data_IF_681295629332
#
_entry.id   IF_681295629332
#
_cell.length_a   1.000
_cell.length_b   1.000
_cell.length_c   1.000
_cell.angle_alpha   90.00
_cell.angle_beta   90.00
_cell.angle_gamma   90.00
#
_symmetry.space_group_name_H-M   'P 1'
#
loop_
_entity.id
_entity.type
_entity.pdbx_description
1 polymer ?
#
# COMPACT_ATOMS: atom_id res chain seq x y z
N UNK A 1 0.98 6.95 10.21
CA UNK A 1 0.21 7.33 9.18
C UNK A 1 1.22 7.76 8.41
N UNK A 2 1.26 7.34 6.99
CA UNK A 2 1.82 7.92 5.91
C UNK A 2 1.93 9.85 5.96
N UNK A 3 2.48 10.49 5.89
CA UNK A 3 1.78 12.28 5.70
C UNK A 3 1.71 12.47 4.54
N UNK A 4 2.71 11.53 3.96
CA UNK A 4 2.07 12.13 2.26
C UNK A 4 1.19 11.45 1.36
N UNK A 5 0.62 10.46 1.75
CA UNK A 5 -0.19 9.57 1.15
C UNK A 5 -1.79 9.12 2.16
N UNK A 6 -1.58 9.58 3.10
CA UNK A 6 -2.76 9.11 4.35
C UNK A 6 -2.65 7.35 4.22
N UNK A 7 -2.09 6.70 4.01
CA UNK A 7 -2.30 5.24 4.30
C UNK A 7 -1.62 4.41 5.31
N UNK A 8 -2.08 3.92 6.06
CA UNK A 8 -1.13 3.59 6.89
C UNK A 8 -0.32 2.29 7.05
N UNK A 9 1.07 2.20 7.44
CA UNK A 9 1.90 1.27 7.41
C UNK A 9 1.46 -0.14 7.84
N UNK A 10 1.53 -1.07 7.84
CA UNK A 10 0.60 -2.40 8.11
C UNK A 10 1.15 -3.46 7.96
N UNK A 11 1.59 -4.43 9.35
CA UNK A 11 2.19 -6.10 8.60
C UNK A 11 1.44 -6.30 7.59
N UNK A 12 2.07 -7.48 6.90
CA UNK A 12 1.53 -8.16 6.26
C UNK A 12 1.82 -9.68 6.63
N UNK A 13 0.67 -10.62 6.71
CA UNK A 13 0.67 -11.98 6.62
C UNK A 13 0.34 -12.80 5.66
N UNK A 14 0.90 -14.13 5.65
CA UNK A 14 0.56 -15.55 4.61
C UNK A 14 0.27 -16.16 5.55
N UNK A 15 -1.31 -16.29 5.91
CA UNK A 15 -1.91 -17.54 5.90
C UNK A 15 -2.10 -19.18 5.57
N UNK A 16 -2.08 -20.41 5.67
CA UNK A 16 -2.54 -21.38 6.05
C UNK A 16 -3.93 -21.79 6.35
N UNK A 17 -4.36 -22.17 5.44
CA UNK A 17 -5.99 -22.46 5.89
C UNK A 17 -6.03 -24.07 6.54
N UNK A 18 -6.37 -24.29 7.50
CA UNK A 18 -6.64 -25.37 8.60
C UNK A 18 -7.82 -25.98 8.70
N UNK A 19 -7.79 -27.10 9.04
CA UNK A 19 -9.17 -28.28 8.24
C UNK A 19 -10.16 -27.69 9.66
N UNK A 20 -9.78 -26.72 10.45
CA UNK A 20 -11.02 -26.51 11.68
C UNK A 20 -11.20 -24.67 10.64
N UNK A 21 -11.27 -24.61 9.71
CA UNK A 21 -11.53 -23.11 9.17
C UNK A 21 -10.31 -21.72 9.76
N UNK A 22 -8.97 -22.35 10.62
CA UNK A 22 -8.38 -21.45 11.21
C UNK A 22 -7.40 -21.13 10.08
N UNK A 23 -6.68 -19.93 10.80
CA UNK A 23 -5.21 -20.00 9.84
C UNK A 23 -4.35 -20.11 10.26
N UNK A 24 -3.53 -20.30 10.06
CA UNK A 24 -1.79 -20.52 11.04
C UNK A 24 -0.98 -19.54 10.04
N UNK A 25 -0.47 -18.84 10.62
CA UNK A 25 0.69 -18.00 9.93
C UNK A 25 1.93 -18.37 9.45
N UNK A 26 2.00 -18.57 8.02
CA UNK A 26 3.60 -19.47 7.83
C UNK A 26 4.34 -18.45 7.34
N UNK A 27 3.98 -16.87 7.07
CA UNK A 27 5.23 -16.38 6.84
C UNK A 27 4.53 -14.77 7.36
N UNK A 28 5.63 -13.80 7.73
CA UNK A 28 5.14 -12.52 8.10
C UNK A 28 6.63 -11.74 7.62
N UNK A 29 5.78 -10.27 8.21
CA UNK A 29 6.95 -8.96 7.44
C UNK A 29 7.35 -9.16 8.98
N UNK A 30 8.95 -8.40 8.95
CA UNK A 30 9.83 -8.18 10.08
C UNK A 30 9.26 -6.80 11.10
N UNK A 31 8.56 -6.34 10.32
CA UNK A 31 7.44 -4.99 10.66
C UNK A 31 6.77 -4.79 9.83
N UNK A 32 5.69 -3.11 10.27
CA UNK A 32 4.81 -2.86 9.27
C UNK A 32 5.70 -2.38 7.72
N UNK A 33 4.75 -2.52 6.96
CA UNK A 33 5.54 -1.70 5.22
C UNK A 33 5.12 -0.55 5.24
N UNK A 34 5.62 0.05 4.48
CA UNK A 34 5.34 1.45 3.91
C UNK A 34 4.33 1.37 2.95
N UNK A 35 3.12 1.78 2.94
CA UNK A 35 1.94 2.20 1.99
C UNK A 35 2.66 2.33 0.88
N UNK A 36 2.28 1.56 -0.44
CA UNK A 36 2.05 2.35 -1.88
C UNK A 36 0.47 2.22 -2.10
N UNK A 37 0.04 3.23 -2.36
CA UNK A 37 -0.89 3.40 -2.84
C UNK A 37 -1.94 3.10 -3.96
N UNK A 38 -0.35 3.21 -5.40
CA UNK A 38 -0.59 2.68 -6.50
C UNK A 38 0.55 1.73 -6.93
N UNK A 39 0.48 0.07 -7.33
CA UNK A 39 0.82 -0.48 -8.16
C UNK A 39 1.61 -0.29 -9.10
N UNK A 40 2.89 -0.49 -9.31
CA UNK A 40 3.68 -0.53 -10.18
C UNK A 40 4.06 -1.31 -11.46
N UNK A 41 2.90 -2.58 -10.87
CA UNK A 41 3.23 -3.98 -11.60
C UNK A 41 1.68 -3.78 -12.48
N UNK A 42 0.41 -2.67 -12.52
CA UNK A 42 -0.77 -3.23 -12.74
C UNK A 42 -0.41 -1.55 -13.62
N UNK A 43 -0.71 -1.85 -15.19
CA UNK A 43 -0.76 -0.89 -16.10
C UNK A 43 -1.29 0.64 -15.75
N UNK A 44 -2.31 0.50 -15.41
CA UNK A 44 -3.05 1.46 -15.21
C UNK A 44 -2.83 2.17 -13.85
N UNK A 45 -2.17 1.17 -12.81
CA UNK A 45 -1.45 2.29 -11.53
C UNK A 45 -0.50 2.65 -11.70
N UNK A 46 0.45 2.16 -12.34
CA UNK A 46 2.27 2.22 -12.29
C UNK A 46 2.65 3.47 -12.79
N UNK A 47 1.54 4.10 -13.09
CA UNK A 47 2.19 6.00 -13.03
C UNK A 47 1.04 6.93 -12.03
N UNK A 48 0.61 6.27 -11.54
CA UNK A 48 -0.61 7.25 -10.49
C UNK A 48 0.70 7.58 -8.86
N UNK A 49 0.53 8.62 -8.81
CA UNK A 49 1.24 8.94 -7.65
C UNK A 49 0.25 9.83 -7.02
N UNK A 50 -0.05 9.04 -4.95
CA UNK A 50 -1.11 9.94 -4.58
C UNK A 50 0.28 10.56 -3.30
N UNK A 51 0.18 11.52 -3.52
CA UNK A 51 0.91 12.83 -2.57
C UNK A 51 0.24 14.01 -2.43
N UNK A 52 -0.35 14.15 -1.43
CA UNK A 52 -1.08 15.11 -0.53
C UNK A 52 -0.31 16.65 -0.19
N UNK A 53 1.05 16.62 -0.47
CA UNK A 53 2.17 17.38 -0.42
C UNK A 53 1.96 18.29 -1.47
N UNK A 54 2.18 19.35 -0.98
CA UNK A 54 2.60 20.41 -2.48
C UNK A 54 3.83 19.93 -3.52
N UNK A 55 3.97 19.83 -5.27
CA UNK A 55 2.98 20.24 -5.42
C UNK A 55 2.03 19.35 -5.69
N UNK A 56 1.71 18.42 -5.60
CA UNK A 56 0.99 17.21 -6.09
C UNK A 56 -0.33 17.44 -5.42
N UNK A 57 -0.53 17.53 -4.42
CA UNK A 57 -1.99 17.93 -3.84
C UNK A 57 -3.01 16.90 -4.29
N UNK A 58 -2.48 15.50 -4.59
CA UNK A 58 -3.53 14.32 -5.31
C UNK A 58 -3.56 12.96 -4.83
N UNK A 59 -4.44 12.42 -5.31
CA UNK A 59 -4.49 10.80 -4.55
C UNK A 59 -4.29 9.94 -6.20
N UNK A 60 -4.89 10.21 -7.31
CA UNK A 60 -4.75 9.58 -8.59
C UNK A 60 -4.53 10.44 -9.78
N UNK A 61 -2.91 10.64 -9.62
CA UNK A 61 -2.47 11.56 -10.74
C UNK A 61 -1.44 11.23 -11.22
N UNK A 62 -1.32 11.09 -12.47
CA UNK A 62 0.33 10.94 -13.13
C UNK A 62 1.46 12.63 -13.49
N UNK A 63 0.45 13.35 -13.07
CA UNK A 63 1.89 14.55 -13.20
C UNK A 63 1.49 15.27 -11.59
N UNK A 64 2.13 16.36 -11.65
CA UNK A 64 1.73 17.40 -10.45
C UNK A 64 0.80 18.59 -10.68
N UNK A 65 -0.09 18.30 -10.02
CA UNK A 65 -1.34 19.16 -10.43
C UNK A 65 -1.22 20.77 -10.43
N UNK A 66 0.37 21.69 -9.63
CA UNK A 66 0.87 23.12 -9.78
C UNK A 66 1.80 22.66 -10.13
#
# INVERSE_FOLDING_TARGET
>A
MDAANHHLHKPVVIGEIQANGQFDVVWKTDGPIRAQAWSPHIPDSKEKVADWTYPWVCGNCKKSKF
#
